data_IF_753813363928
#
_entry.id   IF_753813363928
#
_cell.length_a   1.000
_cell.length_b   1.000
_cell.length_c   1.000
_cell.angle_alpha   90.00
_cell.angle_beta   90.00
_cell.angle_gamma   90.00
#
_symmetry.space_group_name_H-M   'P 1'
#
loop_
_entity.id
_entity.type
_entity.pdbx_description
1 polymer ?
#
# COMPACT_ATOMS: atom_id res chain seq x y z
N UNK A 1 7.00 13.59 -31.96
CA UNK A 1 8.22 12.88 -30.46
C UNK A 1 8.94 11.94 -31.48
N UNK A 2 8.40 11.04 -32.46
CA UNK A 2 8.93 9.69 -33.32
C UNK A 2 10.66 10.65 -33.31
N UNK A 3 10.56 11.89 -34.04
CA UNK A 3 11.72 12.28 -34.73
C UNK A 3 12.81 12.95 -33.27
N UNK A 4 12.29 13.06 -32.39
CA UNK A 4 13.11 13.70 -31.21
C UNK A 4 13.77 12.58 -30.83
N UNK A 5 13.80 11.22 -30.34
CA UNK A 5 13.89 10.08 -30.15
C UNK A 5 15.25 9.49 -31.57
N UNK A 6 14.81 9.86 -32.23
CA UNK A 6 16.02 9.39 -33.54
C UNK A 6 17.49 10.71 -33.65
N UNK A 7 16.78 11.73 -33.23
CA UNK A 7 18.15 12.67 -33.45
C UNK A 7 18.98 12.71 -31.98
N UNK A 8 18.15 12.02 -30.46
CA UNK A 8 19.34 12.01 -29.79
C UNK A 8 20.39 10.34 -30.26
N UNK A 9 19.39 9.64 -30.53
CA UNK A 9 20.56 8.65 -30.64
C UNK A 9 21.51 8.61 -31.75
N UNK A 10 21.49 9.60 -33.09
CA UNK A 10 22.25 9.73 -33.82
C UNK A 10 23.49 11.49 -33.17
N UNK A 11 23.21 11.68 -31.92
CA UNK A 11 24.18 12.66 -31.79
C UNK A 11 24.77 11.56 -31.01
N UNK A 12 24.61 10.66 -29.79
CA UNK A 12 25.13 9.78 -29.02
C UNK A 12 25.86 8.54 -29.86
N UNK A 13 25.39 8.48 -30.93
CA UNK A 13 26.67 7.46 -32.25
C UNK A 13 27.82 8.02 -32.75
N UNK A 14 27.62 9.77 -32.77
CA UNK A 14 28.92 10.46 -32.29
C UNK A 14 30.14 10.66 -31.14
N UNK A 15 29.19 10.69 -30.11
CA UNK A 15 30.66 10.54 -29.11
C UNK A 15 30.92 9.14 -28.89
N UNK A 16 30.66 7.98 -29.09
CA UNK A 16 31.22 6.66 -28.85
C UNK A 16 32.25 6.28 -29.97
N UNK A 17 33.57 6.41 -29.07
CA UNK A 17 34.59 6.37 -30.24
C UNK A 17 34.82 4.68 -31.23
N UNK A 18 36.15 4.77 -32.03
CA UNK A 18 36.23 4.28 -33.32
C UNK A 18 35.89 2.90 -32.90
N UNK A 19 35.23 1.73 -32.16
CA UNK A 19 34.55 0.58 -31.87
C UNK A 19 33.69 0.25 -32.50
N UNK A 20 33.72 -0.95 -33.76
CA UNK A 20 32.48 -1.17 -34.27
C UNK A 20 32.13 -2.13 -33.15
N UNK A 21 32.29 -2.80 -32.26
CA UNK A 21 31.79 -3.50 -31.30
C UNK A 21 30.54 -2.68 -30.55
N UNK A 22 31.13 -1.38 -29.93
CA UNK A 22 30.27 -0.68 -29.16
C UNK A 22 29.35 -0.12 -29.92
N UNK A 23 29.34 -0.34 -30.92
CA UNK A 23 28.38 0.71 -31.94
C UNK A 23 27.74 -0.81 -32.58
N UNK A 24 27.76 -1.65 -32.94
CA UNK A 24 27.00 -2.76 -32.75
C UNK A 24 25.93 -2.97 -31.45
N UNK A 25 26.66 -2.54 -30.16
CA UNK A 25 26.12 -2.79 -29.16
C UNK A 25 25.01 -1.74 -29.12
N UNK A 26 25.71 -0.49 -28.98
CA UNK A 26 24.99 0.68 -28.99
C UNK A 26 23.23 0.43 -29.64
N UNK A 27 23.75 0.25 -31.21
CA UNK A 27 22.50 0.12 -32.09
C UNK A 27 21.56 -0.83 -31.76
N UNK A 28 22.13 -2.43 -31.31
CA UNK A 28 20.96 -2.88 -30.48
C UNK A 28 20.39 -2.88 -29.83
N UNK A 29 20.62 -1.90 -28.70
CA UNK A 29 20.09 -1.05 -27.44
C UNK A 29 19.34 -0.07 -27.84
N UNK A 30 19.75 0.80 -28.69
CA UNK A 30 18.37 1.60 -29.39
C UNK A 30 17.02 0.80 -30.37
N UNK A 31 17.76 0.06 -31.05
CA UNK A 31 16.20 -0.97 -31.77
C UNK A 31 15.53 -1.75 -30.80
N UNK A 32 16.14 -2.24 -29.81
CA UNK A 32 15.47 -3.04 -28.26
C UNK A 32 14.66 -2.12 -27.63
N UNK A 33 14.94 -0.61 -27.25
CA UNK A 33 14.40 0.21 -26.76
C UNK A 33 13.26 0.98 -27.35
N UNK A 34 13.59 1.46 -28.66
CA UNK A 34 12.89 1.79 -29.78
C UNK A 34 11.36 0.77 -30.07
N UNK A 35 11.79 -0.91 -29.57
CA UNK A 35 10.61 -1.81 -29.99
C UNK A 35 9.76 -1.70 -28.79
N UNK A 36 10.80 -1.90 -27.54
CA UNK A 36 9.82 -1.67 -26.33
C UNK A 36 9.28 -0.81 -26.00
N UNK A 37 9.10 1.04 -26.27
CA UNK A 37 8.55 1.89 -26.26
C UNK A 37 7.13 1.77 -27.58
N UNK A 38 7.36 1.70 -28.64
CA UNK A 38 6.44 0.99 -29.51
C UNK A 38 5.26 -0.33 -28.91
N UNK A 39 5.66 -1.16 -28.21
CA UNK A 39 4.71 -2.03 -27.26
C UNK A 39 3.87 -1.61 -26.70
N UNK A 40 4.53 -0.81 -26.15
CA UNK A 40 4.24 0.04 -24.89
C UNK A 40 3.15 1.05 -25.24
N UNK A 41 3.36 1.69 -25.98
CA UNK A 41 2.66 2.74 -26.58
C UNK A 41 1.30 1.63 -27.38
N UNK A 42 1.71 1.03 -28.07
CA UNK A 42 0.45 0.01 -28.25
C UNK A 42 -0.59 -0.68 -27.13
N UNK A 43 0.15 -1.16 -26.32
CA UNK A 43 -0.37 -1.69 -24.73
C UNK A 43 -1.04 -0.33 -24.36
N UNK A 44 -0.90 0.73 -24.52
CA UNK A 44 -1.38 2.13 -23.63
C UNK A 44 -2.58 2.08 -24.29
N UNK A 45 -2.35 2.49 -25.82
CA UNK A 45 -3.72 2.93 -26.75
C UNK A 45 -4.98 1.66 -26.97
N UNK A 46 -4.20 0.08 -26.38
CA UNK A 46 -5.45 -0.53 -26.33
C UNK A 46 -6.14 -0.41 -25.16
N UNK A 47 -5.65 -0.19 -24.33
CA UNK A 47 -6.12 0.04 -23.06
C UNK A 47 -6.61 1.48 -22.71
N UNK A 48 -6.39 2.30 -23.03
CA UNK A 48 -6.68 3.74 -22.66
C UNK A 48 -9.08 4.38 -23.51
N UNK A 49 -9.38 4.47 -22.82
CA UNK A 49 -11.18 4.42 -22.83
C UNK A 49 -10.89 5.60 -23.69
N UNK A 50 -12.54 5.97 -23.59
CA UNK A 50 -12.67 7.34 -24.91
C UNK A 50 -12.48 8.52 -24.34
N UNK A 51 -12.07 8.91 -22.89
CA UNK A 51 -11.50 10.10 -22.26
C UNK A 51 -9.97 11.10 -22.57
N UNK A 52 -10.05 12.04 -23.16
CA UNK A 52 -8.97 12.82 -23.73
C UNK A 52 -8.06 13.41 -22.36
N UNK A 53 -6.86 12.11 -21.90
CA UNK A 53 -5.74 12.45 -20.64
C UNK A 53 -4.73 13.19 -21.52
N UNK A 54 -3.74 13.98 -20.51
CA UNK A 54 -2.55 14.19 -20.39
C UNK A 54 -1.68 12.70 -20.46
N UNK A 55 -0.53 12.93 -21.57
CA UNK A 55 0.28 11.66 -21.79
C UNK A 55 0.93 10.92 -20.77
N UNK A 56 1.18 12.06 -19.92
CA UNK A 56 1.70 11.88 -19.16
C UNK A 56 1.21 11.43 -17.41
N UNK A 57 -0.08 11.69 -17.13
CA UNK A 57 -1.11 10.99 -16.17
C UNK A 57 -1.26 9.59 -16.90
N UNK A 58 -1.64 9.38 -18.31
CA UNK A 58 -1.53 7.80 -18.55
C UNK A 58 -0.63 6.80 -18.50
N UNK A 59 0.70 7.80 -18.52
CA UNK A 59 1.65 7.13 -18.64
C UNK A 59 2.30 6.60 -16.89
N UNK A 60 2.41 7.49 -16.05
CA UNK A 60 1.83 7.33 -14.84
C UNK A 60 1.32 6.18 -14.18
N UNK A 61 -0.29 6.38 -14.14
CA UNK A 61 -1.27 5.30 -14.17
C UNK A 61 -0.67 3.99 -15.18
N UNK A 62 0.21 3.56 -15.92
CA UNK A 62 -0.02 2.53 -16.63
C UNK A 62 1.68 2.25 -15.88
N UNK A 63 2.63 2.81 -15.63
CA UNK A 63 3.57 2.33 -14.97
C UNK A 63 3.17 2.06 -13.18
N UNK A 64 2.18 2.67 -12.57
CA UNK A 64 1.82 2.44 -11.59
C UNK A 64 0.81 0.97 -11.26
N UNK A 65 0.25 0.90 -12.72
CA UNK A 65 -0.91 -0.53 -12.47
C UNK A 65 0.62 -1.74 -12.60
N UNK A 66 1.68 -1.88 -13.76
CA UNK A 66 2.50 -2.31 -13.40
C UNK A 66 3.13 -3.11 -12.68
N UNK A 67 3.52 -2.01 -11.97
CA UNK A 67 4.39 -2.30 -10.81
C UNK A 67 3.46 -2.91 -9.46
N UNK A 68 2.07 -2.37 -9.28
CA UNK A 68 1.52 -2.79 -8.39
C UNK A 68 1.02 -4.41 -8.79
N UNK A 69 0.48 -4.82 -10.10
CA UNK A 69 0.33 -5.95 -10.85
C UNK A 69 1.47 -7.31 -10.66
N UNK A 70 2.81 -6.47 -10.52
CA UNK A 70 4.14 -7.36 -10.34
C UNK A 70 4.27 -7.75 -8.87
N UNK A 71 4.13 -6.59 -8.22
CA UNK A 71 4.23 -6.63 -6.94
C UNK A 71 2.80 -7.54 -5.92
N UNK A 72 1.61 -7.71 -6.42
CA UNK A 72 0.99 -8.45 -6.17
C UNK A 72 0.74 -9.94 -6.91
N UNK A 73 1.65 -9.86 -8.15
CA UNK A 73 1.56 -11.48 -8.47
C UNK A 73 2.40 -12.22 -7.54
N UNK A 74 3.55 -11.32 -7.38
CA UNK A 74 4.45 -11.89 -6.26
C UNK A 74 4.36 -12.10 -4.62
N UNK A 75 3.04 -11.36 -4.47
CA UNK A 75 2.76 -11.12 -3.04
C UNK A 75 1.98 -12.26 -2.84
N UNK A 76 0.75 -12.52 -3.87
CA UNK A 76 -0.19 -14.24 -4.44
C UNK A 76 0.94 -14.98 -4.64
N UNK A 77 1.76 -15.38 -4.93
CA UNK A 77 2.83 -16.31 -5.65
C UNK A 77 2.85 -16.99 -3.42
N UNK A 78 3.77 -16.14 -2.99
CA UNK A 78 4.22 -16.19 -1.70
C UNK A 78 3.32 -16.54 -1.18
N UNK A 79 1.56 -16.42 -0.74
CA UNK A 79 0.38 -16.51 0.18
C UNK A 79 0.24 -17.99 -0.84
N UNK A 80 0.07 -18.32 -1.81
CA UNK A 80 0.25 -20.06 -2.24
C UNK A 80 1.14 -20.78 -2.01
N UNK A 81 2.18 -20.47 -1.74
CA UNK A 81 3.40 -21.07 -1.38
C UNK A 81 3.29 -20.96 0.46
N UNK A 82 2.73 -20.48 1.04
CA UNK A 82 2.30 -20.02 2.51
C UNK A 82 1.36 -21.68 2.88
N UNK A 83 0.18 -21.35 2.11
CA UNK A 83 -0.39 -22.23 2.13
C UNK A 83 -0.66 -23.32 2.35
N UNK A 84 0.65 -23.78 1.47
CA UNK A 84 1.17 -25.00 1.97
C UNK A 84 2.05 -25.69 3.13
N UNK A 85 2.12 -24.58 3.96
CA UNK A 85 2.84 -24.66 5.16
C UNK A 85 2.35 -23.98 6.49
N UNK A 86 1.09 -23.68 6.54
CA UNK A 86 0.60 -22.53 7.60
C UNK A 86 1.30 -23.03 8.71
N UNK A 87 1.09 -24.06 9.33
CA UNK A 87 1.21 -23.66 10.61
C UNK A 87 3.07 -23.62 10.81
N UNK A 88 3.67 -23.71 10.12
CA UNK A 88 5.41 -23.12 10.05
C UNK A 88 5.15 -21.66 9.75
N UNK A 89 4.63 -21.16 8.93
CA UNK A 89 4.44 -20.24 8.48
C UNK A 89 3.52 -18.84 9.70
N UNK A 90 2.91 -19.31 10.66
CA UNK A 90 2.09 -19.43 11.41
C UNK A 90 2.85 -18.44 13.19
N UNK A 91 3.97 -20.06 13.12
CA UNK A 91 4.74 -20.20 13.69
C UNK A 91 6.01 -19.02 14.64
N UNK A 92 6.47 -18.87 12.43
CA UNK A 92 7.25 -17.92 12.51
C UNK A 92 7.11 -16.48 12.59
N UNK A 93 5.64 -16.13 12.13
CA UNK A 93 4.77 -14.85 12.27
C UNK A 93 5.05 -14.39 13.76
N UNK A 94 4.50 -15.42 14.61
CA UNK A 94 4.05 -15.27 16.01
C UNK A 94 5.62 -15.06 16.44
N UNK A 95 6.63 -15.71 16.67
CA UNK A 95 8.03 -15.55 17.03
C UNK A 95 8.71 -14.20 16.56
N UNK A 96 8.40 -13.93 15.23
CA UNK A 96 8.92 -12.80 14.33
C UNK A 96 8.26 -11.49 15.53
N UNK A 97 7.10 -11.39 15.45
CA UNK A 97 6.27 -10.16 16.59
C UNK A 97 6.72 -10.42 17.93
N UNK A 98 6.60 -11.71 18.54
CA UNK A 98 6.88 -11.49 20.28
C UNK A 98 8.55 -10.99 20.02
N UNK A 99 9.49 -11.68 19.13
CA UNK A 99 10.64 -10.98 19.86
C UNK A 99 11.00 -9.42 19.13
N UNK A 100 10.27 -8.63 18.18
CA UNK A 100 9.92 -7.35 17.92
C UNK A 100 9.61 -6.51 19.09
N UNK A 101 8.60 -7.19 19.82
CA UNK A 101 8.20 -6.51 20.88
C UNK A 101 8.85 -6.72 22.17
N UNK A 102 9.60 -8.28 22.74
CA UNK A 102 10.14 -8.53 23.83
C UNK A 102 10.56 -7.65 24.92
N UNK A 103 10.87 -6.06 24.35
CA UNK A 103 11.71 -5.20 25.48
C UNK A 103 10.70 -4.44 25.82
N UNK A 104 8.90 -4.21 25.42
CA UNK A 104 7.91 -3.59 25.49
C UNK A 104 7.69 -3.59 27.29
N UNK A 105 7.14 -2.98 27.54
CA UNK A 105 6.20 -2.99 29.07
C UNK A 105 5.54 -4.52 29.18
N UNK A 106 4.59 -4.84 28.29
CA UNK A 106 4.08 -5.76 28.12
C UNK A 106 4.67 -7.65 27.84
N UNK A 107 5.76 -7.17 26.87
CA UNK A 107 6.81 -8.33 26.47
C UNK A 107 7.43 -8.91 27.77
N UNK A 108 8.00 -7.61 28.49
CA UNK A 108 8.86 -8.11 29.86
C UNK A 108 7.65 -9.27 30.90
N UNK A 109 6.63 -8.18 30.56
CA UNK A 109 4.95 -9.16 31.83
C UNK A 109 5.09 -10.09 31.44
N UNK A 110 5.17 -10.78 29.95
CA UNK A 110 4.92 -11.89 29.43
C UNK A 110 5.88 -12.85 28.94
N UNK A 111 7.31 -12.35 29.71
CA UNK A 111 8.82 -13.10 29.38
C UNK A 111 8.85 -13.43 27.56
N UNK A 112 8.01 -12.53 26.82
CA UNK A 112 8.57 -12.40 25.59
C UNK A 112 9.40 -13.28 24.81
N UNK A 113 10.81 -12.76 25.62
CA UNK A 113 12.41 -12.82 25.24
C UNK A 113 12.28 -14.59 25.63
N UNK A 114 11.71 -15.44 26.17
CA UNK A 114 12.02 -16.83 26.06
C UNK A 114 11.33 -17.78 25.44
N UNK A 115 9.93 -16.70 24.71
CA UNK A 115 9.02 -17.48 24.09
C UNK A 115 10.12 -18.14 22.64
N UNK A 116 10.38 -19.45 22.29
CA UNK A 116 10.66 -20.23 21.41
C UNK A 116 9.66 -20.95 20.57
N UNK A 117 8.27 -21.27 21.03
CA UNK A 117 7.45 -21.51 19.91
C UNK A 117 6.25 -21.74 20.44
N UNK A 118 4.86 -21.92 19.84
CA UNK A 118 3.46 -21.53 20.07
C UNK A 118 3.18 -22.64 21.38
N UNK A 119 3.85 -23.57 21.89
CA UNK A 119 3.29 -23.98 23.20
C UNK A 119 4.01 -22.92 24.64
N UNK A 120 4.97 -22.75 24.32
CA UNK A 120 5.83 -21.29 25.13
C UNK A 120 4.96 -20.86 25.38
N UNK A 121 4.01 -19.96 24.24
CA UNK A 121 2.95 -18.59 24.14
C UNK A 121 1.83 -18.74 24.83
N UNK A 122 1.26 -20.30 24.61
CA UNK A 122 0.26 -20.17 25.40
C UNK A 122 0.10 -20.44 26.70
N UNK A 123 1.45 -21.24 27.40
CA UNK A 123 1.96 -21.41 28.30
C UNK A 123 1.81 -19.86 29.28
N UNK A 124 2.55 -18.90 28.57
CA UNK A 124 2.83 -17.50 29.37
C UNK A 124 1.53 -16.27 29.04
N UNK A 125 1.06 -16.40 27.90
CA UNK A 125 -0.14 -15.63 27.43
C UNK A 125 -1.23 -16.34 27.20
N UNK A 126 -2.52 -15.77 28.39
CA UNK A 126 -3.92 -15.82 28.36
C UNK A 126 -4.67 -15.92 27.36
N UNK A 127 -5.65 -16.09 26.87
CA UNK A 127 -6.56 -15.48 25.99
C UNK A 127 -7.41 -14.52 26.58
N UNK A 128 -7.63 -13.32 26.02
CA UNK A 128 -8.11 -12.20 26.76
C UNK A 128 -8.88 -10.95 25.56
N UNK A 129 -9.32 -10.11 26.07
CA UNK A 129 -10.63 -9.21 24.95
C UNK A 129 -9.98 -7.93 25.23
N UNK A 130 -10.33 -6.72 24.90
CA UNK A 130 -10.11 -5.46 24.85
C UNK A 130 -9.35 -4.92 25.75
N UNK A 131 -11.05 -5.53 26.75
CA UNK A 131 -10.17 -4.67 28.13
C UNK A 131 -9.01 -4.83 28.91
N UNK A 132 -8.32 -6.26 28.79
CA UNK A 132 -7.25 -6.62 29.11
C UNK A 132 -6.13 -5.45 28.60
N UNK A 133 -6.42 -4.96 27.37
CA UNK A 133 -5.84 -3.58 26.49
C UNK A 133 -5.81 -2.14 26.86
N UNK A 134 -7.17 -1.76 27.50
CA UNK A 134 -7.28 -0.77 27.54
C UNK A 134 -6.64 0.32 28.50
N UNK A 135 -6.10 -0.02 29.45
CA UNK A 135 -5.36 0.98 29.58
C UNK A 135 -3.93 0.84 29.63
N UNK A 136 -3.52 -0.43 29.21
CA UNK A 136 -2.16 0.19 27.51
C UNK A 136 -2.24 0.86 26.94
N UNK A 137 -3.31 1.38 26.14
CA UNK A 137 -3.22 1.71 25.10
C UNK A 137 -4.07 3.34 25.71
N UNK A 138 -4.39 3.47 26.64
CA UNK A 138 -4.10 4.92 27.35
C UNK A 138 -3.21 5.65 27.51
N UNK A 139 -2.47 4.69 28.13
CA UNK A 139 -0.61 4.99 28.52
C UNK A 139 -0.27 5.39 27.30
N UNK A 140 -0.29 4.93 26.33
CA UNK A 140 0.44 5.27 25.01
C UNK A 140 -0.59 6.20 24.43
N UNK A 141 -1.72 6.82 24.37
CA UNK A 141 -2.63 7.48 23.93
C UNK A 141 -1.47 8.96 24.78
N UNK A 142 -1.64 8.46 25.94
CA UNK A 142 -0.73 9.92 26.97
C UNK A 142 0.60 10.27 25.92
N UNK A 143 1.19 9.25 25.96
CA UNK A 143 2.61 9.44 24.98
C UNK A 143 3.62 8.62 25.85
N UNK A 144 3.23 7.45 26.91
CA UNK A 144 4.38 6.26 26.72
C UNK A 144 4.46 5.37 25.95
N UNK A 145 5.51 5.20 25.58
CA UNK A 145 6.35 4.73 25.01
C UNK A 145 6.46 3.33 25.25
N UNK A 146 6.71 2.55 24.48
CA UNK A 146 7.08 1.09 24.42
C UNK A 146 6.41 0.13 25.48
N UNK A 147 5.21 0.10 25.98
CA UNK A 147 4.27 -0.27 26.27
C UNK A 147 3.80 -2.05 26.36
N UNK A 148 2.81 -1.43 24.69
CA UNK A 148 2.60 -2.86 24.19
C UNK A 148 3.56 -2.94 22.87
N UNK A 149 3.62 -1.69 21.83
CA UNK A 149 4.57 -2.13 20.93
C UNK A 149 5.74 -1.44 20.67
N UNK A 150 6.83 -2.08 20.07
CA UNK A 150 7.90 -1.21 20.48
C UNK A 150 8.40 0.09 19.49
N UNK A 151 7.33 0.52 18.50
CA UNK A 151 7.54 1.11 17.70
C UNK A 151 6.22 2.52 18.30
N UNK A 152 6.35 3.74 17.84
CA UNK A 152 5.19 4.90 17.76
C UNK A 152 3.91 4.40 17.16
N UNK A 153 3.18 4.31 17.25
CA UNK A 153 1.47 4.09 16.44
C UNK A 153 1.52 5.25 15.22
N UNK A 154 0.95 5.07 14.54
CA UNK A 154 0.87 6.51 13.41
C UNK A 154 -0.61 7.03 13.78
N UNK A 155 -1.49 5.81 13.88
CA UNK A 155 -2.67 6.61 14.55
C UNK A 155 -3.47 5.31 15.23
N UNK A 156 -4.24 5.63 16.33
CA UNK A 156 -5.17 5.03 17.21
C UNK A 156 -6.46 4.74 16.25
N UNK A 157 -6.66 3.99 15.57
CA UNK A 157 -7.41 3.75 14.79
C UNK A 157 -8.89 3.33 15.26
N UNK A 158 -9.98 3.82 15.50
CA UNK A 158 -11.25 3.30 16.36
C UNK A 158 -11.72 2.15 15.44
N UNK A 159 -12.20 1.01 16.13
CA UNK A 159 -13.62 0.52 15.41
C UNK A 159 -14.84 1.15 15.71
N UNK A 160 -16.00 0.92 14.86
CA UNK A 160 -17.08 1.03 14.68
C UNK A 160 -18.04 0.51 15.22
N UNK A 161 -17.84 0.27 16.75
CA UNK A 161 -18.28 -0.44 17.83
C UNK A 161 -19.62 -0.80 17.42
N UNK A 162 -20.04 -1.37 17.18
CA UNK A 162 -22.21 -1.94 17.16
C UNK A 162 -23.11 -1.75 18.38
N UNK A 163 -22.22 -1.43 19.45
CA UNK A 163 -23.20 -2.07 20.21
C UNK A 163 -22.26 -1.42 22.44
N UNK A 164 -20.54 -1.30 21.60
CA UNK A 164 -20.04 -0.49 23.08
C UNK A 164 -18.97 0.45 22.85
N UNK A 165 -18.51 0.84 23.81
CA UNK A 165 -17.66 2.35 23.79
C UNK A 165 -16.77 2.11 22.17
N UNK A 166 -16.22 2.52 22.12
CA UNK A 166 -15.16 2.61 20.56
C UNK A 166 -14.01 1.94 21.48
N UNK A 167 -13.38 0.71 20.67
CA UNK A 167 -11.64 0.25 20.68
C UNK A 167 -11.06 1.12 20.21
N UNK A 168 -10.08 1.35 20.69
CA UNK A 168 -8.39 1.81 20.15
C UNK A 168 -7.82 0.82 19.48
N UNK A 169 -7.39 0.62 18.58
CA UNK A 169 -6.59 0.08 17.90
C UNK A 169 -4.95 0.89 17.43
N UNK A 170 -3.73 -0.44 17.53
CA UNK A 170 -2.85 0.74 17.80
C UNK A 170 -2.79 0.39 15.98
N UNK A 171 -2.21 1.49 15.18
CA UNK A 171 -1.73 1.45 13.52
C UNK A 171 -0.71 1.53 13.56
N UNK A 172 -0.05 0.68 13.30
CA UNK A 172 1.87 1.04 12.54
C UNK A 172 2.26 0.65 11.33
N UNK A 173 3.29 1.78 10.84
CA UNK A 173 3.94 1.82 9.32
C UNK A 173 4.30 0.22 9.00
N UNK A 174 4.14 -0.78 9.89
CA UNK A 174 4.61 -2.42 9.67
C UNK A 174 3.30 -2.69 9.11
N UNK A 175 2.09 -2.40 9.63
CA UNK A 175 0.98 -3.19 9.63
C UNK A 175 0.17 -2.58 8.37
N UNK A 176 0.09 -1.51 8.34
CA UNK A 176 -0.24 -0.29 6.82
C UNK A 176 0.61 -1.01 5.62
N UNK A 177 1.80 -1.60 5.74
CA UNK A 177 2.78 -1.85 4.57
C UNK A 177 2.24 -3.76 4.77
N UNK A 178 2.22 -4.11 5.55
CA UNK A 178 1.68 -5.55 5.84
C UNK A 178 0.29 -5.84 4.86
N UNK A 179 -0.56 -4.91 5.20
CA UNK A 179 -1.76 -4.67 4.94
C UNK A 179 -2.12 -4.41 3.28
N UNK A 180 -1.75 -3.45 2.78
CA UNK A 180 -1.26 -2.99 1.39
C UNK A 180 -0.33 -3.62 0.61
N UNK A 181 0.77 -4.28 1.04
CA UNK A 181 1.21 -5.70 -0.03
C UNK A 181 0.61 -6.98 0.22
N UNK A 182 0.21 -7.52 1.31
CA UNK A 182 -0.48 -8.93 1.87
C UNK A 182 -1.76 -8.88 1.34
N UNK A 183 -2.40 -7.77 1.76
CA UNK A 183 -4.18 -7.77 1.38
C UNK A 183 -4.40 -6.94 0.02
N UNK A 184 -4.31 -5.63 -0.11
CA UNK A 184 -4.60 -5.09 -1.51
C UNK A 184 -3.80 -5.36 -2.70
N UNK A 185 -2.47 -5.91 -2.80
CA UNK A 185 -1.90 -5.53 -3.93
C UNK A 185 -2.32 -7.38 -4.52
N UNK A 186 -2.62 -8.26 -3.30
CA UNK A 186 -3.04 -9.68 -3.90
C UNK A 186 -4.54 -9.76 -4.16
N UNK A 187 -5.04 -9.29 -3.54
CA UNK A 187 -6.95 -8.65 -3.81
C UNK A 187 -6.63 -8.23 -5.50
N UNK A 188 -6.25 -7.28 -5.95
CA UNK A 188 -5.79 -6.35 -7.21
C UNK A 188 -5.14 -7.55 -8.60
N UNK A 189 -4.37 -8.35 -7.88
CA UNK A 189 -4.13 -9.42 -8.94
C UNK A 189 -4.92 -10.39 -9.02
N UNK A 190 -5.31 -10.92 -7.93
CA UNK A 190 -7.11 -12.05 -7.99
C UNK A 190 -8.07 -11.53 -8.59
N UNK A 191 -8.03 -9.96 -8.51
CA UNK A 191 -9.35 -9.49 -9.43
C UNK A 191 -8.97 -9.11 -10.80
N UNK A 192 -7.81 -9.17 -11.21
CA UNK A 192 -7.60 -8.82 -12.54
C UNK A 192 -7.70 -10.09 -13.40
N UNK A 193 -7.33 -11.38 -12.62
CA UNK A 193 -7.45 -12.53 -13.17
C UNK A 193 -8.98 -13.08 -13.73
N UNK A 194 -9.50 -12.64 -12.82
CA UNK A 194 -10.83 -12.99 -12.75
C UNK A 194 -12.04 -11.95 -13.23
N UNK A 195 -11.14 -10.54 -13.76
CA UNK A 195 -12.06 -9.45 -14.60
C UNK A 195 -11.03 -8.93 -15.00
N UNK A 196 -10.41 -9.39 -16.18
CA UNK A 196 -9.48 -8.75 -17.20
C UNK A 196 -9.49 -7.36 -17.87
N UNK A 197 -10.95 -7.24 -17.88
CA UNK A 197 -11.88 -5.99 -18.37
C UNK A 197 -11.01 -4.54 -17.26
N UNK A 198 -10.67 -5.54 -15.63
CA UNK A 198 -10.36 -4.25 -14.67
C UNK A 198 -8.58 -3.46 -15.49
N UNK A 199 -8.43 -4.37 -16.35
CA UNK A 199 -6.26 -3.94 -16.65
C UNK A 199 -6.93 -2.56 -17.49
N UNK A 200 -8.11 -1.93 -18.00
CA UNK A 200 -8.10 -0.90 -18.63
C UNK A 200 -7.35 0.24 -17.98
N UNK A 201 -6.91 1.20 -18.37
CA UNK A 201 -6.21 2.75 -18.09
C UNK A 201 -7.77 3.65 -17.29
N UNK A 202 -8.83 3.05 -17.61
CA UNK A 202 -9.62 3.86 -16.94
C UNK A 202 -9.65 4.06 -15.11
N UNK A 203 -10.09 5.37 -15.08
CA UNK A 203 -10.51 6.08 -13.64
C UNK A 203 -11.36 5.23 -12.59
N UNK A 204 -10.64 4.46 -12.05
CA UNK A 204 -12.14 4.48 -10.83
C UNK A 204 -12.51 4.96 -10.46
N UNK A 205 -14.17 5.22 -10.16
CA UNK A 205 -14.65 5.86 -9.19
C UNK A 205 -14.91 5.22 -7.73
N UNK A 206 -14.27 6.31 -6.92
CA UNK A 206 -14.23 5.97 -5.88
C UNK A 206 -14.65 6.97 -4.75
N UNK A 207 -15.70 6.50 -4.03
CA UNK A 207 -16.28 7.35 -2.99
C UNK A 207 -15.18 7.44 -1.86
N UNK A 208 -15.04 9.02 -1.54
CA UNK A 208 -14.29 8.81 0.07
C UNK A 208 -14.92 10.01 1.32
N UNK A 209 -14.77 9.48 2.00
CA UNK A 209 -15.62 10.44 3.37
C UNK A 209 -14.38 10.85 4.18
N UNK A 210 -14.09 12.22 4.11
CA UNK A 210 -13.14 12.88 5.15
C UNK A 210 -13.08 12.67 6.77
N UNK A 211 -12.71 11.53 7.29
CA UNK A 211 -13.39 11.47 8.74
C UNK A 211 -13.12 13.17 9.78
N UNK A 212 -13.64 12.92 11.18
CA UNK A 212 -13.56 14.19 11.77
C UNK A 212 -12.35 13.24 12.82
N UNK A 213 -11.15 13.91 12.48
CA UNK A 213 -10.27 13.27 13.43
C UNK A 213 -10.29 13.67 14.67
N UNK A 214 -9.66 12.99 15.79
CA UNK A 214 -9.18 13.63 17.28
C UNK A 214 -8.01 13.35 17.24
N UNK A 215 -7.32 13.67 18.38
CA UNK A 215 -6.15 13.71 19.10
C UNK A 215 -5.89 13.35 20.38
N UNK A 216 -5.03 12.21 20.66
CA UNK A 216 -5.03 12.12 22.15
C UNK A 216 -4.28 12.89 23.18
N UNK A 217 -4.06 12.76 24.48
CA UNK A 217 -3.01 13.85 25.26
C UNK A 217 -1.84 13.94 24.47
N UNK A 218 -1.04 12.87 24.00
CA UNK A 218 -0.43 13.31 23.57
C UNK A 218 0.26 13.63 21.82
N UNK A 219 -1.09 14.05 21.32
CA UNK A 219 -0.95 14.71 19.91
C UNK A 219 -1.08 12.96 19.10
N UNK A 220 -1.49 12.29 19.66
CA UNK A 220 -1.52 11.21 18.41
C UNK A 220 -2.89 11.31 17.47
N UNK A 221 -3.29 10.99 16.33
CA UNK A 221 -4.22 11.06 15.71
C UNK A 221 -5.32 9.88 16.16
N UNK A 222 -6.79 9.85 16.48
CA UNK A 222 -7.76 9.07 17.03
C UNK A 222 -8.63 9.45 15.37
N UNK A 223 -9.15 8.41 14.81
CA UNK A 223 -10.15 7.91 14.15
C UNK A 223 -10.05 6.90 13.05
N UNK A 224 -10.66 6.51 11.92
CA UNK A 224 -11.03 5.18 11.44
C UNK A 224 -9.84 5.03 10.49
N UNK A 225 -9.08 3.44 10.38
CA UNK A 225 -7.93 3.37 10.18
C UNK A 225 -8.41 3.27 8.05
N UNK A 226 -9.48 3.42 7.86
CA UNK A 226 -9.75 3.23 6.63
C UNK A 226 -9.20 4.26 5.68
N UNK A 227 -8.57 4.29 4.19
CA UNK A 227 -8.25 5.55 3.20
C UNK A 227 -8.67 6.38 3.61
N UNK A 228 -8.14 7.43 3.34
CA UNK A 228 -9.03 8.70 4.08
C UNK A 228 -9.06 9.80 2.46
N UNK A 229 -9.33 10.71 2.00
CA UNK A 229 -9.14 11.47 0.58
C UNK A 229 -7.78 12.22 0.73
N UNK A 230 -7.20 12.79 2.08
CA UNK A 230 -5.64 12.90 2.36
C UNK A 230 -4.89 11.82 2.03
N UNK A 231 -4.54 10.68 2.11
CA UNK A 231 -4.19 9.50 2.40
C UNK A 231 -4.09 9.33 0.92
N UNK A 232 -4.73 9.46 0.37
CA UNK A 232 -5.44 9.29 -1.50
C UNK A 232 -4.82 10.10 -2.50
N UNK A 233 -4.46 11.28 -2.36
CA UNK A 233 -4.26 12.17 -2.90
C UNK A 233 -2.65 12.21 -3.80
N UNK A 234 -1.66 11.18 -3.28
CA UNK A 234 -1.21 11.40 -4.76
C UNK A 234 -1.54 9.78 -5.60
N UNK A 235 -2.67 9.11 -5.42
CA UNK A 235 -3.46 8.19 -6.44
C UNK A 235 -4.46 9.44 -6.99
N UNK A 236 -4.37 10.10 -7.37
CA UNK A 236 -5.38 11.37 -8.12
C UNK A 236 -5.80 10.59 -9.54
N UNK A 237 -4.56 10.54 -10.07
CA UNK A 237 -4.42 9.96 -11.54
C UNK A 237 -5.64 8.38 -11.42
N UNK A 238 -5.53 7.87 -11.12
CA UNK A 238 -6.38 6.65 -10.48
C UNK A 238 -7.54 6.64 -10.41
N UNK A 239 -7.82 8.08 -9.84
CA UNK A 239 -9.53 8.35 -9.58
C UNK A 239 -10.51 9.26 -10.49
N UNK A 240 -11.92 9.46 -10.47
CA UNK A 240 -12.62 9.84 -11.29
C UNK A 240 -13.02 11.16 -10.44
N UNK A 241 -12.52 11.04 -9.30
CA UNK A 241 -12.82 12.11 -8.03
C UNK A 241 -11.89 13.50 -8.23
N UNK A 242 -12.25 14.53 -8.39
CA UNK A 242 -10.76 15.56 -8.78
C UNK A 242 -10.85 16.20 -7.49
N UNK A 243 -9.49 16.59 -7.58
CA UNK A 243 -8.81 17.37 -6.34
C UNK A 243 -9.64 18.32 -5.26
N UNK A 244 -10.72 19.01 -5.68
CA UNK A 244 -11.46 19.97 -4.49
C UNK A 244 -12.31 18.92 -3.74
N UNK A 245 -12.34 17.87 -4.15
CA UNK A 245 -13.50 16.47 -3.52
C UNK A 245 -12.73 16.16 -2.34
N UNK A 246 -11.56 15.71 -2.38
CA UNK A 246 -10.36 16.23 -1.20
C UNK A 246 -9.98 17.20 -0.36
N UNK A 247 -10.67 18.12 -0.55
CA UNK A 247 -10.62 19.49 0.66
C UNK A 247 -11.85 19.96 1.25
N UNK A 248 -13.10 19.34 0.83
CA UNK A 248 -14.18 20.06 1.54
C UNK A 248 -14.27 18.60 2.71
N UNK A 249 -14.51 19.63 3.74
CA UNK A 249 -15.43 19.18 5.36
C UNK A 249 -16.74 18.86 5.59
N UNK A 250 -17.53 19.65 4.58
CA UNK A 250 -18.91 18.78 4.76
C UNK A 250 -19.72 17.98 3.71
N UNK A 251 -20.25 17.06 4.49
CA UNK A 251 -20.20 15.79 4.13
C UNK A 251 -21.90 15.86 2.44
N UNK A 252 -22.59 16.67 2.53
CA UNK A 252 -23.17 16.88 1.44
C UNK A 252 -22.55 17.56 0.33
N UNK A 253 -21.74 17.99 0.52
CA UNK A 253 -21.01 19.09 -0.80
C UNK A 253 -19.67 17.81 -0.85
N UNK A 254 -19.05 17.24 -0.37
CA UNK A 254 -18.19 15.93 -1.24
C UNK A 254 -18.88 15.06 -1.56
N UNK A 255 -19.66 14.47 -1.03
CA UNK A 255 -20.69 13.28 -2.13
C UNK A 255 -21.78 14.01 -3.19
N UNK A 256 -22.09 15.32 -3.61
CA UNK A 256 -22.30 15.87 -4.23
C UNK A 256 -21.28 16.13 -5.69
N UNK A 257 -20.43 16.48 -5.21
CA UNK A 257 -18.98 16.67 -6.00
C UNK A 257 -18.60 15.36 -6.84
N UNK A 258 -18.58 13.99 -5.76
CA UNK A 258 -18.21 12.87 -6.55
C UNK A 258 -19.41 12.40 -7.18
N UNK A 259 -20.22 12.43 -7.56
CA UNK A 259 -21.43 12.46 -8.34
C UNK A 259 -21.61 13.07 -9.34
N UNK A 260 -21.02 14.20 -9.46
CA UNK A 260 -21.46 14.92 -10.44
C UNK A 260 -20.37 14.96 -11.73
N UNK A 261 -19.27 14.44 -10.67
CA UNK A 261 -17.89 14.36 -11.85
C UNK A 261 -17.38 12.78 -12.35
#
# INVERSE_FOLDING_TARGET
MVLFSLCCAVTFLGIVGQDQSMRSTVAALAVGATVGMTLVLKEIRSKVGWEKRPVGSVLSQYVALKVVGWLGGRQRRKLEEDTHNVAQVQEETLLRRLQKHRDTCYGKLHDFKTITGVADFRARHPITTYEHYRELIQRIAAGEDKVLISEKPLILAMTSGTSGASAMLLSTKDTNTEFFLQGVTVCLDAMRKAFPATESLQRTTKFFYTPTLRHSEAGLLIGPNSSTPASSRHMLNLYTTPSPAFEFHSYRGQQLLQVLT
#
